data_IF_578575429851
#
_entry.id   IF_578575429851
#
_cell.length_a   1.000
_cell.length_b   1.000
_cell.length_c   1.000
_cell.angle_alpha   90.00
_cell.angle_beta   90.00
_cell.angle_gamma   90.00
#
_symmetry.space_group_name_H-M   'P 1'
#
loop_
_entity.id
_entity.type
_entity.pdbx_description
1 polymer ?
#
# COMPACT_ATOMS: atom_id res chain seq x y z
N UNK A 1 -14.53 3.06 -0.96
CA UNK A 1 -13.74 4.08 -1.47
C UNK A 1 -13.69 4.54 0.29
N UNK A 2 -12.26 5.11 0.59
CA UNK A 2 -12.05 5.02 2.41
C UNK A 2 -12.31 6.24 2.54
N UNK A 3 -14.01 7.17 1.89
CA UNK A 3 -13.84 8.15 2.72
C UNK A 3 -14.38 8.47 4.23
N UNK A 4 -14.25 7.21 5.07
CA UNK A 4 -14.50 7.20 6.74
C UNK A 4 -13.42 7.53 6.93
N UNK A 5 -12.18 8.04 6.83
CA UNK A 5 -10.90 7.95 7.71
C UNK A 5 -10.58 9.40 7.21
N UNK A 6 -10.29 10.60 8.28
CA UNK A 6 -9.35 11.71 8.20
C UNK A 6 -7.81 11.45 7.74
N UNK A 7 -7.21 12.49 6.94
CA UNK A 7 -5.88 12.52 7.11
C UNK A 7 -5.12 12.59 8.54
N UNK A 8 -3.80 11.59 8.59
CA UNK A 8 -3.33 12.25 9.82
C UNK A 8 -2.30 13.47 9.63
N UNK A 9 -2.63 14.51 10.58
CA UNK A 9 -1.95 15.55 11.12
C UNK A 9 -0.37 15.02 11.25
N UNK A 10 0.12 16.24 10.75
CA UNK A 10 2.16 15.98 11.04
C UNK A 10 2.13 16.16 12.78
N UNK A 11 1.29 16.52 13.76
CA UNK A 11 1.35 16.40 14.86
C UNK A 11 0.95 14.69 15.23
N UNK A 12 -0.19 14.37 14.16
CA UNK A 12 -0.25 12.74 15.19
C UNK A 12 0.92 11.84 14.59
N UNK A 13 1.54 12.13 13.09
CA UNK A 13 2.38 11.49 13.06
C UNK A 13 3.87 11.60 13.70
N UNK A 14 4.04 12.59 14.57
CA UNK A 14 4.87 12.80 15.08
C UNK A 14 5.11 11.94 16.83
N UNK A 15 3.82 11.46 16.93
CA UNK A 15 3.47 10.86 18.35
C UNK A 15 3.76 9.59 17.82
N UNK A 16 3.57 9.07 16.40
CA UNK A 16 3.45 7.53 16.62
C UNK A 16 4.99 7.44 16.28
N UNK A 17 5.79 8.26 15.20
CA UNK A 17 7.47 8.10 15.30
C UNK A 17 7.75 8.15 16.29
N UNK A 18 7.99 9.27 17.42
CA UNK A 18 8.30 8.98 18.64
C UNK A 18 8.02 7.81 19.35
N UNK A 19 6.69 7.36 19.52
CA UNK A 19 6.25 5.67 19.76
C UNK A 19 7.24 4.58 19.23
N UNK A 20 7.10 4.66 17.83
CA UNK A 20 7.84 3.67 16.95
C UNK A 20 9.40 3.73 17.00
N UNK A 21 9.85 4.45 17.53
CA UNK A 21 11.45 4.42 17.77
C UNK A 21 11.34 3.60 18.72
N UNK A 22 11.02 4.27 20.30
CA UNK A 22 11.30 3.62 21.33
C UNK A 22 11.15 1.85 21.05
N UNK A 23 10.10 1.31 20.29
CA UNK A 23 9.87 -0.07 19.86
C UNK A 23 10.39 -0.43 18.94
N UNK A 24 11.45 0.22 18.33
CA UNK A 24 12.36 -0.26 17.32
C UNK A 24 11.96 -0.25 15.72
N UNK A 25 10.56 0.13 15.63
CA UNK A 25 10.32 0.05 14.39
C UNK A 25 11.46 0.61 13.31
N UNK A 26 11.31 -0.34 12.03
CA UNK A 26 12.76 -0.34 10.80
C UNK A 26 12.11 0.66 9.73
N UNK A 27 11.16 0.45 9.33
CA UNK A 27 10.12 0.86 7.74
C UNK A 27 8.88 0.99 8.65
N UNK A 28 8.70 2.23 7.59
CA UNK A 28 7.05 3.28 7.38
C UNK A 28 6.86 3.14 6.31
N UNK A 29 5.41 2.40 6.19
CA UNK A 29 4.67 2.64 5.23
C UNK A 29 3.17 3.91 4.90
N UNK A 30 3.14 4.83 3.67
CA UNK A 30 2.25 5.25 3.94
C UNK A 30 1.02 5.06 3.02
N UNK A 31 -0.58 4.75 3.39
CA UNK A 31 -1.49 4.41 2.16
C UNK A 31 -3.01 5.34 2.59
N UNK A 32 -3.68 4.51 2.32
CA UNK A 32 -4.71 5.37 2.46
C UNK A 32 -5.86 5.76 1.05
N UNK A 33 -6.72 6.45 1.07
CA UNK A 33 -7.21 6.88 -0.52
C UNK A 33 -6.46 7.19 -1.56
N UNK A 34 -5.43 8.49 -1.36
CA UNK A 34 -4.14 8.80 -1.46
C UNK A 34 -3.45 9.88 -0.89
N UNK A 35 -2.53 9.61 -0.30
CA UNK A 35 -1.54 10.07 0.79
C UNK A 35 -1.19 11.31 0.42
N UNK A 36 -0.84 11.90 -1.23
CA UNK A 36 -0.21 13.27 -1.59
C UNK A 36 -1.58 14.04 -1.90
N UNK A 37 -2.40 13.67 -1.09
CA UNK A 37 -3.45 14.38 -1.24
C UNK A 37 -3.71 15.50 0.26
N UNK A 38 -2.75 14.54 0.96
CA UNK A 38 -2.84 15.12 2.45
C UNK A 38 -1.58 16.27 2.34
N UNK A 39 -1.99 17.56 2.77
CA UNK A 39 -0.87 18.67 2.76
C UNK A 39 0.07 18.62 3.40
N UNK A 40 -0.10 18.07 4.84
CA UNK A 40 0.73 17.51 5.28
C UNK A 40 2.08 16.40 4.90
N UNK A 41 2.15 15.77 3.74
CA UNK A 41 2.30 14.85 3.58
C UNK A 41 3.90 14.80 2.95
N UNK A 42 4.16 15.76 2.65
CA UNK A 42 5.75 16.31 2.26
C UNK A 42 6.58 16.23 3.80
N UNK A 43 5.91 17.39 4.69
CA UNK A 43 6.65 17.45 5.99
C UNK A 43 6.79 16.06 6.82
N UNK A 44 5.65 15.00 6.48
CA UNK A 44 5.92 13.59 7.09
C UNK A 44 6.44 13.35 6.71
N UNK A 45 6.64 13.07 5.42
CA UNK A 45 7.83 12.21 4.81
C UNK A 45 9.31 12.90 4.85
N UNK A 46 9.80 13.96 4.96
CA UNK A 46 11.20 14.57 5.80
C UNK A 46 11.03 14.59 7.55
N UNK A 47 10.27 14.01 8.38
CA UNK A 47 10.46 13.73 9.47
C UNK A 47 10.44 12.25 9.60
N UNK A 48 9.90 11.67 9.02
CA UNK A 48 10.16 9.88 8.83
C UNK A 48 11.13 9.47 8.32
N UNK A 49 11.64 9.89 7.20
CA UNK A 49 13.08 9.92 6.57
C UNK A 49 14.30 10.50 7.72
N UNK A 50 14.08 11.28 8.42
CA UNK A 50 15.06 11.17 9.58
C UNK A 50 15.84 9.84 9.97
N UNK A 51 14.50 9.16 10.07
CA UNK A 51 14.74 7.83 11.46
C UNK A 51 14.17 7.10 10.90
N UNK A 52 14.09 6.70 9.44
CA UNK A 52 13.71 4.82 8.68
C UNK A 52 13.71 5.08 7.30
N UNK A 53 13.68 3.97 6.93
CA UNK A 53 13.34 4.36 5.51
C UNK A 53 11.82 4.78 5.01
N UNK A 54 11.18 4.96 4.20
CA UNK A 54 9.50 5.43 3.71
C UNK A 54 9.21 4.53 2.60
N UNK A 55 8.38 4.18 2.63
CA UNK A 55 7.32 3.67 1.09
C UNK A 55 6.15 4.53 1.41
N UNK A 56 5.52 4.72 0.21
CA UNK A 56 4.15 5.47 -0.18
C UNK A 56 3.61 4.72 -1.30
N UNK A 57 2.20 4.43 -0.70
CA UNK A 57 1.41 3.84 -2.00
C UNK A 57 0.90 4.70 -2.34
N UNK A 58 0.41 4.97 -3.93
CA UNK A 58 -0.19 6.23 -4.55
C UNK A 58 -0.58 5.53 -5.80
N UNK A 59 -1.75 6.15 -6.07
CA UNK A 59 -2.61 5.66 -7.26
C UNK A 59 -1.56 6.81 -8.67
N UNK A 60 -0.86 7.67 -7.86
CA UNK A 60 -0.08 8.51 -9.48
C UNK A 60 -0.88 9.24 -10.20
N UNK A 61 -2.02 10.01 -9.61
CA UNK A 61 -2.79 10.80 -10.13
C UNK A 61 -2.57 12.11 -10.29
N UNK A 62 -2.12 12.66 -9.13
CA UNK A 62 -2.05 14.09 -8.72
C UNK A 62 -0.11 14.69 -8.72
N UNK A 63 0.26 14.04 -8.78
CA UNK A 63 1.65 14.75 -9.40
C UNK A 63 1.37 15.37 -10.06
N UNK A 64 2.74 16.62 -9.47
CA UNK A 64 2.41 18.26 -10.58
C UNK A 64 4.33 18.06 -10.69
N UNK A 65 4.99 18.83 -11.31
CA UNK A 65 5.93 19.10 -11.86
C UNK A 65 6.74 19.60 -9.89
N UNK A 66 6.06 20.21 -9.48
CA UNK A 66 6.53 21.02 -8.35
C UNK A 66 6.76 20.12 -6.93
N UNK A 67 5.28 19.21 -6.98
CA UNK A 67 5.65 17.96 -5.56
C UNK A 67 6.84 17.26 -6.35
N UNK A 68 6.42 17.01 -7.23
CA UNK A 68 7.85 15.75 -7.77
C UNK A 68 9.19 16.25 -7.25
N UNK A 69 9.57 17.65 -7.99
CA UNK A 69 11.02 18.08 -7.02
C UNK A 69 10.94 18.17 -5.50
N UNK A 70 10.31 18.73 -4.87
CA UNK A 70 9.77 18.26 -3.27
C UNK A 70 10.51 16.91 -2.89
N UNK A 71 9.72 15.95 -3.90
CA UNK A 71 9.65 14.66 -3.18
C UNK A 71 11.40 13.78 -3.70
N UNK A 72 11.95 14.23 -4.83
CA UNK A 72 13.38 14.25 -4.77
C UNK A 72 14.45 14.83 -4.38
N UNK A 73 14.31 16.21 -3.69
CA UNK A 73 15.18 17.26 -2.69
C UNK A 73 14.80 16.32 -1.52
N UNK A 74 13.81 15.82 -1.03
CA UNK A 74 13.50 14.97 0.41
C UNK A 74 14.03 13.88 0.56
N UNK A 75 13.92 13.38 -1.08
CA UNK A 75 14.28 11.67 -1.22
C UNK A 75 16.41 12.16 -1.19
N UNK A 76 16.81 12.59 -1.68
CA UNK A 76 18.81 12.96 -1.72
C UNK A 76 19.01 13.90 -0.42
N UNK A 77 17.89 14.34 0.40
CA UNK A 77 18.25 14.95 1.61
C UNK A 77 18.48 13.62 2.96
N UNK A 78 18.38 12.47 2.66
CA UNK A 78 18.29 11.76 3.60
C UNK A 78 19.17 10.68 2.94
N UNK A 79 19.65 9.90 4.59
CA UNK A 79 20.12 8.47 4.01
C UNK A 79 19.59 7.51 3.69
N UNK A 80 18.28 7.44 4.47
CA UNK A 80 16.93 6.35 3.99
C UNK A 80 16.46 6.87 2.85
N UNK A 81 16.21 5.65 2.20
CA UNK A 81 15.47 5.32 0.86
C UNK A 81 14.08 6.12 1.61
N UNK A 82 13.60 6.39 0.13
CA UNK A 82 12.13 6.79 -0.04
C UNK A 82 11.51 5.94 -1.40
N UNK A 83 10.65 5.12 -1.53
CA UNK A 83 10.10 3.79 -2.46
C UNK A 83 9.12 4.49 -2.92
N UNK A 84 8.38 4.76 -3.79
CA UNK A 84 6.80 5.04 -4.38
C UNK A 84 6.62 4.11 -5.24
N UNK A 85 5.19 3.29 -4.74
CA UNK A 85 4.15 2.00 -5.16
C UNK A 85 3.20 3.06 -6.11
N UNK A 86 2.80 2.91 -7.20
CA UNK A 86 2.22 3.17 -8.08
C UNK A 86 1.34 2.43 -8.63
N UNK A 87 -0.11 2.63 -8.00
CA UNK A 87 -1.06 1.51 -8.08
C UNK A 87 -1.64 1.56 -9.99
N UNK A 88 -2.10 0.71 -10.22
CA UNK A 88 -2.04 0.39 -11.54
C UNK A 88 -2.72 -0.86 -12.03
N UNK A 89 -3.91 -0.81 -12.31
CA UNK A 89 -4.80 -2.56 -12.08
C UNK A 89 -5.09 -2.46 -13.96
N UNK A 90 -4.86 -1.78 -14.93
CA UNK A 90 -4.69 -2.55 -16.47
C UNK A 90 -3.82 -1.93 -17.22
N UNK A 91 -3.28 -1.98 -17.86
CA UNK A 91 -2.79 -2.09 -19.15
C UNK A 91 -3.12 -0.65 -20.04
N UNK A 92 -3.78 -0.87 -19.93
CA UNK A 92 -4.46 0.35 -20.77
C UNK A 92 -5.80 1.13 -20.06
N UNK A 93 -6.60 2.16 -20.64
CA UNK A 93 -7.75 2.66 -20.05
C UNK A 93 -9.20 1.94 -19.59
N UNK A 94 -9.18 0.79 -21.11
CA UNK A 94 -10.35 0.07 -21.60
C UNK A 94 -10.33 -1.24 -19.86
N UNK A 95 -9.05 -1.31 -19.60
CA UNK A 95 -8.80 -3.01 -18.07
C UNK A 95 -8.56 -1.73 -17.40
N UNK A 96 -8.28 -0.65 -16.99
CA UNK A 96 -7.72 0.04 -15.55
C UNK A 96 -9.12 1.14 -15.23
N UNK A 97 -9.83 1.98 -16.06
CA UNK A 97 -10.33 2.72 -15.65
C UNK A 97 -11.88 2.18 -14.86
N UNK A 98 -12.37 1.39 -15.14
CA UNK A 98 -13.07 0.25 -15.04
C UNK A 98 -12.97 -0.26 -13.09
N UNK A 99 -11.72 -0.03 -12.88
CA UNK A 99 -11.34 -0.33 -11.43
C UNK A 99 -11.44 0.68 -10.84
N UNK A 100 -10.37 1.93 -11.34
CA UNK A 100 -9.43 2.98 -10.24
C UNK A 100 -10.66 3.74 -10.81
N UNK A 101 -11.92 4.10 -11.75
CA UNK A 101 -11.80 5.15 -12.23
C UNK A 101 -12.07 6.13 -13.57
N UNK A 102 -12.71 6.67 -13.81
CA UNK A 102 -12.71 7.26 -15.57
C UNK A 102 -11.16 8.40 -15.64
N UNK A 103 -10.56 7.94 -16.95
CA UNK A 103 -9.39 8.54 -17.10
C UNK A 103 -8.20 8.52 -15.67
N UNK A 104 -8.25 7.97 -15.20
CA UNK A 104 -6.75 7.49 -13.93
C UNK A 104 -5.38 6.79 -14.24
N UNK A 105 -6.55 6.07 -15.65
CA UNK A 105 -5.11 5.59 -16.23
C UNK A 105 -3.85 6.26 -16.77
N UNK A 106 -4.53 7.69 -17.36
CA UNK A 106 -4.00 8.22 -18.10
C UNK A 106 -3.46 8.98 -17.38
N UNK A 107 -3.48 9.31 -16.20
CA UNK A 107 -2.85 10.82 -14.94
C UNK A 107 -1.83 9.61 -14.54
N UNK A 108 -2.19 7.92 -13.56
CA UNK A 108 -1.31 7.51 -13.29
C UNK A 108 0.30 7.29 -14.20
N UNK A 109 -0.23 6.89 -15.38
CA UNK A 109 1.31 6.90 -16.55
C UNK A 109 1.45 7.89 -16.52
N UNK A 110 1.25 9.42 -16.30
CA UNK A 110 1.74 10.34 -16.41
C UNK A 110 2.91 10.75 -15.16
N UNK A 111 1.98 10.37 -14.21
CA UNK A 111 2.66 10.46 -12.86
C UNK A 111 3.87 9.35 -13.10
N UNK A 112 3.94 8.07 -13.33
CA UNK A 112 5.27 7.12 -13.37
C UNK A 112 6.15 7.91 -14.13
N UNK A 113 5.98 8.18 -15.85
CA UNK A 113 7.02 9.16 -16.69
C UNK A 113 7.14 10.38 -15.35
N UNK A 114 6.62 11.25 -14.98
CA UNK A 114 7.37 12.21 -13.73
C UNK A 114 8.12 11.56 -12.72
N UNK A 115 7.80 10.73 -12.53
CA UNK A 115 8.90 9.92 -11.43
C UNK A 115 10.03 8.70 -11.81
N UNK A 116 9.71 8.73 -12.91
CA UNK A 116 11.07 8.11 -13.90
C UNK A 116 11.96 9.29 -14.11
N UNK A 117 11.68 10.16 -14.33
CA UNK A 117 12.28 11.47 -15.25
C UNK A 117 12.98 11.98 -14.35
N UNK A 118 12.53 12.25 -12.50
CA UNK A 118 13.26 12.54 -11.57
C UNK A 118 14.05 11.83 -10.71
N UNK A 119 14.48 10.48 -11.43
CA UNK A 119 15.23 9.57 -10.99
C UNK A 119 14.61 8.02 -9.96
N UNK A 120 13.47 8.59 -10.07
CA UNK A 120 12.98 7.09 -9.31
C UNK A 120 12.35 6.49 -9.82
N UNK A 121 12.60 5.02 -9.25
CA UNK A 121 12.38 4.00 -9.87
C UNK A 121 11.12 2.97 -9.11
N UNK A 122 9.89 3.43 -9.53
CA UNK A 122 8.93 3.23 -8.53
C UNK A 122 7.89 1.75 -8.90
N UNK A 123 7.43 1.24 -7.89
CA UNK A 123 6.89 -0.71 -7.90
C UNK A 123 5.63 0.13 -8.48
N UNK A 124 5.54 -1.01 -9.78
CA UNK A 124 3.99 -0.88 -10.22
C UNK A 124 3.10 -1.57 -9.49
N UNK A 125 2.34 -1.60 -8.86
CA UNK A 125 1.58 -2.59 -7.98
C UNK A 125 0.18 -2.83 -8.66
N UNK A 126 0.23 -3.89 -9.03
CA UNK A 126 -1.61 -4.30 -9.46
C UNK A 126 -2.05 -5.93 -8.97
N UNK A 127 -3.73 -4.88 -8.68
CA UNK A 127 -4.15 -6.27 -8.43
C UNK A 127 -4.31 -7.01 -9.46
N UNK A 128 -4.12 -8.55 -9.24
CA UNK A 128 -4.70 -9.82 -10.11
C UNK A 128 -5.98 -9.89 -10.26
N UNK A 129 -6.87 -9.25 -11.35
CA UNK A 129 -7.95 -9.22 -11.79
C UNK A 129 -8.82 -9.89 -12.78
N UNK A 130 -7.25 -10.77 -13.26
CA UNK A 130 -7.52 -11.51 -14.15
C UNK A 130 -7.15 -13.50 -14.13
N UNK A 131 -7.91 -14.36 -14.63
CA UNK A 131 -7.09 -15.47 -14.60
C UNK A 131 -6.04 -15.81 -14.66
N UNK A 132 -5.35 -16.69 -14.04
CA UNK A 132 -4.03 -17.02 -13.94
C UNK A 132 -3.24 -17.47 -15.04
N UNK A 133 -3.83 -17.82 -15.80
CA UNK A 133 -3.45 -18.55 -18.06
C UNK A 133 -2.99 -17.43 -18.26
N UNK A 134 -3.92 -16.10 -18.25
CA UNK A 134 -3.73 -15.27 -18.94
C UNK A 134 -2.78 -14.04 -18.51
N UNK A 135 -2.03 -14.63 -17.15
CA UNK A 135 -0.73 -13.14 -16.73
C UNK A 135 0.30 -13.20 -17.61
N UNK A 136 0.84 -14.56 -18.46
CA UNK A 136 2.12 -14.28 -19.10
C UNK A 136 2.04 -12.79 -20.34
N UNK A 137 0.80 -13.06 -20.82
CA UNK A 137 0.39 -11.90 -21.91
C UNK A 137 0.05 -10.80 -21.72
N UNK A 138 -0.89 -10.55 -20.04
CA UNK A 138 -1.07 -9.38 -19.80
C UNK A 138 0.23 -8.70 -19.17
N UNK A 139 0.93 -9.68 -17.98
CA UNK A 139 2.03 -8.70 -17.84
C UNK A 139 3.62 -8.30 -19.24
N UNK A 140 3.39 -9.01 -20.38
CA UNK A 140 4.17 -8.11 -21.33
C UNK A 140 3.49 -7.44 -21.59
N UNK A 141 2.20 -6.81 -21.76
CA UNK A 141 1.23 -5.90 -22.14
C UNK A 141 1.24 -4.40 -21.03
N UNK A 142 1.66 -4.78 -19.52
CA UNK A 142 1.86 -4.05 -18.62
C UNK A 142 3.66 -3.18 -19.02
N UNK A 143 4.50 -4.08 -19.19
CA UNK A 143 6.28 -4.01 -19.80
C UNK A 143 6.08 -3.46 -21.16
N UNK A 144 5.28 -3.38 -21.51
CA UNK A 144 5.05 -2.42 -23.56
C UNK A 144 4.63 -0.92 -22.58
N UNK A 145 3.78 -1.05 -21.94
CA UNK A 145 2.88 -0.01 -21.63
C UNK A 145 4.07 0.71 -20.99
N UNK A 146 4.38 0.51 -19.94
CA UNK A 146 5.53 1.39 -19.20
C UNK A 146 7.01 1.47 -19.90
N UNK A 147 7.02 0.61 -21.06
CA UNK A 147 8.20 1.06 -21.65
C UNK A 147 8.10 2.05 -22.51
N UNK A 148 6.85 2.42 -23.18
CA UNK A 148 6.43 3.71 -23.68
C UNK A 148 6.03 4.39 -23.12
N UNK A 149 5.93 4.19 -21.86
CA UNK A 149 5.86 5.95 -20.85
C UNK A 149 7.48 6.36 -20.36
N UNK A 150 8.37 5.43 -21.02
CA UNK A 150 9.98 5.73 -20.70
C UNK A 150 10.32 5.10 -19.82
N UNK A 151 9.77 4.55 -19.06
CA UNK A 151 10.41 3.26 -17.57
C UNK A 151 11.08 1.96 -18.37
N UNK A 152 12.04 2.28 -18.98
CA UNK A 152 12.81 1.29 -19.54
C UNK A 152 12.99 0.07 -18.98
N UNK A 153 13.12 -0.26 -17.45
CA UNK A 153 13.18 -1.80 -16.83
C UNK A 153 11.91 -1.32 -15.68
N UNK A 154 10.71 -1.66 -15.89
CA UNK A 154 9.67 -1.60 -14.93
C UNK A 154 9.72 -2.36 -13.85
N UNK A 155 9.81 -2.39 -12.42
CA UNK A 155 9.74 -3.18 -11.49
C UNK A 155 7.82 -3.06 -11.27
N UNK A 156 7.58 -4.36 -11.20
CA UNK A 156 6.05 -4.97 -11.30
C UNK A 156 6.30 -5.82 -10.07
N UNK A 157 5.02 -5.57 -9.16
CA UNK A 157 4.20 -5.93 -8.10
C UNK A 157 3.19 -6.70 -8.14
N UNK A 158 3.01 -8.02 -8.49
CA UNK A 158 1.38 -8.64 -8.92
C UNK A 158 1.01 -8.94 -7.09
N UNK A 159 -0.27 -8.34 -7.12
CA UNK A 159 -0.87 -8.54 -5.42
C UNK A 159 -2.25 -9.50 -6.28
N UNK A 160 -2.42 -10.83 -5.42
CA UNK A 160 -3.40 -11.70 -5.60
C UNK A 160 -4.92 -10.57 -5.09
N UNK A 161 -5.64 -11.06 -5.55
CA UNK A 161 -7.21 -10.33 -5.40
C UNK A 161 -7.35 -10.18 -3.83
N UNK A 162 -7.68 -8.88 -3.30
CA UNK A 162 -8.47 -9.58 -2.05
C UNK A 162 -9.87 -8.85 -1.75
N UNK A 163 -10.88 -9.82 -1.62
CA UNK A 163 -12.55 -9.69 -1.63
C UNK A 163 -12.83 -8.57 -0.31
N UNK A 164 -12.21 -7.69 -0.38
CA UNK A 164 -12.96 -6.45 0.76
C UNK A 164 -13.18 -5.29 -0.14
N UNK A 165 -14.44 -4.68 0.80
CA UNK A 165 -14.66 -3.36 0.18
C UNK A 165 -15.48 -3.63 -1.26
N UNK A 166 -15.22 -2.63 -2.08
CA UNK A 166 -15.59 -2.33 -3.90
C UNK A 166 -14.94 -3.97 -4.48
N UNK A 167 -14.18 -4.19 -4.17
CA UNK A 167 -14.07 -6.06 -4.78
C UNK A 167 -14.17 -6.74 -4.50
N UNK A 168 -15.16 -6.97 -2.89
CA UNK A 168 -16.21 -8.20 -2.83
C UNK A 168 -17.35 -8.02 -3.64
N UNK A 169 -17.73 -6.48 -3.85
CA UNK A 169 -18.76 -6.17 -5.12
C UNK A 169 -19.08 -6.52 -5.84
N UNK A 170 -17.52 -6.19 -7.18
CA UNK A 170 -17.16 -6.61 -7.85
C UNK A 170 -17.19 -8.18 -8.26
N UNK A 171 -16.50 -8.81 -7.50
CA UNK A 171 -16.16 -9.93 -7.71
C UNK A 171 -17.04 -11.56 -6.73
N UNK A 172 -16.90 -11.33 -5.53
CA UNK A 172 -17.44 -12.19 -4.47
C UNK A 172 -17.07 -11.83 -2.95
N UNK A 173 -18.02 -12.14 -1.89
CA UNK A 173 -17.28 -11.94 -0.41
C UNK A 173 -16.15 -13.68 -0.39
N UNK A 174 -15.82 -12.70 0.69
CA UNK A 174 -14.47 -14.12 1.23
C UNK A 174 -16.08 -16.04 1.74
N UNK A 175 -15.58 -16.76 1.21
CA UNK A 175 -16.50 -17.90 1.77
C UNK A 175 -15.81 -18.65 2.73
N UNK A 176 -16.35 -19.57 3.15
CA UNK A 176 -16.21 -20.30 4.50
C UNK A 176 -15.15 -21.02 4.89
N UNK A 177 -14.71 -21.77 3.33
CA UNK A 177 -13.09 -22.30 3.52
C UNK A 177 -12.02 -21.56 3.37
N UNK A 178 -12.35 -20.28 3.08
CA UNK A 178 -11.34 -18.87 2.74
C UNK A 178 -10.78 -18.49 4.27
N UNK A 179 -10.98 -19.38 5.19
CA UNK A 179 -10.39 -19.14 6.74
C UNK A 179 -9.35 -19.80 7.25
N UNK A 180 -8.46 -18.93 8.16
CA UNK A 180 -7.55 -19.73 8.59
C UNK A 180 -8.10 -20.85 10.08
N UNK A 181 -7.56 -22.36 9.97
CA UNK A 181 -7.77 -23.51 10.93
C UNK A 181 -6.70 -23.43 12.36
N UNK A 182 -6.99 -24.06 12.95
CA UNK A 182 -5.72 -24.51 13.63
C UNK A 182 -4.72 -25.09 13.33
N UNK A 183 -5.01 -26.24 12.58
CA UNK A 183 -4.16 -27.13 11.77
C UNK A 183 -3.42 -26.49 10.65
N UNK A 184 -3.70 -25.43 10.27
CA UNK A 184 -3.30 -24.55 8.49
C UNK A 184 -1.96 -23.74 9.99
N UNK A 185 -1.85 -23.39 10.87
CA UNK A 185 -1.03 -22.48 11.44
C UNK A 185 -0.12 -23.56 12.41
N UNK A 186 -0.40 -25.06 12.84
CA UNK A 186 0.47 -26.10 13.49
C UNK A 186 2.26 -25.82 12.93
N UNK A 187 2.16 -25.57 11.79
CA UNK A 187 3.90 -25.32 11.07
C UNK A 187 4.10 -24.26 10.68
N UNK A 188 3.23 -23.40 10.42
CA UNK A 188 3.49 -22.30 9.85
C UNK A 188 4.06 -20.92 10.68
N UNK A 189 5.32 -20.80 10.02
CA UNK A 189 5.87 -19.45 10.43
C UNK A 189 5.46 -17.85 10.53
N UNK A 190 4.55 -17.90 11.32
CA UNK A 190 3.61 -16.56 12.26
C UNK A 190 4.56 -15.22 11.30
N UNK A 191 6.03 -15.42 11.38
CA UNK A 191 7.39 -14.07 11.15
C UNK A 191 6.38 -13.32 9.41
N UNK A 192 6.09 -14.68 8.47
CA UNK A 192 5.38 -14.04 7.17
C UNK A 192 4.54 -13.30 7.15
N UNK A 193 3.81 -13.09 8.25
CA UNK A 193 2.81 -12.86 8.37
C UNK A 193 2.62 -10.97 8.92
N UNK A 194 2.03 -10.28 8.06
CA UNK A 194 2.49 -8.66 8.39
C UNK A 194 2.03 -8.46 9.76
N UNK A 195 0.92 -9.01 10.06
CA UNK A 195 0.20 -8.77 11.74
C UNK A 195 0.88 -8.82 12.61
N UNK A 196 2.02 -9.67 12.22
CA UNK A 196 3.43 -10.31 13.51
C UNK A 196 3.77 -9.10 13.65
N UNK A 197 4.14 -8.38 12.88
CA UNK A 197 5.37 -7.13 13.35
C UNK A 197 4.74 -5.94 12.67
N UNK A 198 3.63 -5.52 11.76
CA UNK A 198 3.44 -4.63 11.23
C UNK A 198 2.47 -4.19 12.33
N UNK A 199 1.36 -2.73 12.05
CA UNK A 199 0.23 -1.90 12.55
C UNK A 199 0.47 -0.80 11.92
N UNK A 200 -1.25 -0.51 11.80
CA UNK A 200 -1.39 0.40 10.99
C UNK A 200 -1.86 1.83 11.77
N UNK A 201 -1.97 2.89 11.92
CA UNK A 201 -2.06 4.05 12.62
C UNK A 201 -3.06 4.65 11.77
N UNK A 202 -3.95 5.20 12.12
CA UNK A 202 -5.20 5.81 11.44
C UNK A 202 -5.80 7.01 12.04
N UNK A 203 -6.64 8.03 11.79
CA UNK A 203 -7.33 9.11 12.74
C UNK A 203 -8.37 8.30 14.09
N UNK A 204 -8.53 6.94 14.00
CA UNK A 204 -9.22 6.07 14.89
C UNK A 204 -8.17 5.36 16.45
N UNK A 205 -7.11 5.75 16.24
CA UNK A 205 -6.05 4.96 16.92
C UNK A 205 -5.01 3.77 15.69
N UNK A 206 -5.14 2.98 16.91
CA UNK A 206 -4.39 2.00 15.80
C UNK A 206 -4.96 0.28 15.70
N UNK A 207 -4.67 -0.14 14.33
CA UNK A 207 -5.46 -1.37 14.09
C UNK A 207 -4.13 -2.33 13.36
N UNK A 208 -4.63 -3.55 13.73
CA UNK A 208 -3.62 -4.90 13.66
C UNK A 208 -2.91 -4.49 12.22
N UNK A 209 -3.96 -4.42 10.86
CA UNK A 209 -3.28 -4.08 9.75
C UNK A 209 -4.20 -3.21 8.94
N UNK A 210 -3.76 -2.81 7.63
CA UNK A 210 -4.35 -1.66 6.52
C UNK A 210 -5.32 -2.60 5.88
N UNK A 211 -5.98 -3.57 5.72
CA UNK A 211 -6.74 -4.60 5.66
C UNK A 211 -7.77 -4.80 6.60
N UNK A 212 -7.92 -4.61 7.71
CA UNK A 212 -8.66 -4.24 8.79
C UNK A 212 -9.09 -3.44 9.15
N UNK A 213 -9.12 -2.14 8.53
CA UNK A 213 -8.93 -0.81 10.19
C UNK A 213 -10.31 -0.61 9.37
N UNK A 214 -10.98 -1.45 9.15
CA UNK A 214 -12.71 -0.88 9.34
C UNK A 214 -13.74 -2.18 10.31
N UNK A 215 -12.69 -3.11 10.56
CA UNK A 215 -13.13 -4.41 11.44
C UNK A 215 -13.55 -3.87 12.79
N UNK A 216 -14.38 -3.77 13.51
CA UNK A 216 -14.26 -3.68 15.15
C UNK A 216 -12.91 -4.39 15.93
N UNK A 217 -13.01 -5.41 15.40
CA UNK A 217 -12.21 -6.21 16.68
C UNK A 217 -10.96 -5.73 16.17
N UNK A 218 -10.31 -5.52 15.00
CA UNK A 218 -9.04 -5.33 14.37
C UNK A 218 -8.35 -4.44 15.17
N UNK A 219 -9.18 -3.07 15.85
CA UNK A 219 -8.99 -2.09 16.31
C UNK A 219 -8.12 -2.28 18.01
N UNK A 220 -7.26 -1.55 17.93
CA UNK A 220 -5.99 -2.53 19.10
C UNK A 220 -5.62 -1.71 20.28
N UNK A 221 -5.81 -0.31 19.86
CA UNK A 221 -6.00 0.96 21.17
C UNK A 221 -5.55 2.08 20.60
N UNK A 222 -4.62 3.13 21.21
CA UNK A 222 -4.27 4.70 20.76
C UNK A 222 -3.20 4.58 20.87
N UNK A 223 -2.26 3.60 21.50
CA UNK A 223 -0.66 3.81 21.50
C UNK A 223 -0.17 2.64 20.61
N UNK A 224 0.67 2.19 20.33
CA UNK A 224 1.80 1.46 19.19
C UNK A 224 2.06 0.18 20.52
N UNK A 225 1.99 0.76 21.34
CA UNK A 225 2.63 -0.44 22.82
C UNK A 225 1.17 -0.65 22.89
N UNK A 226 0.10 -0.40 23.50
CA UNK A 226 -1.29 -1.09 23.60
C UNK A 226 -1.70 -2.21 22.59
N UNK A 227 -0.91 -1.76 21.17
CA UNK A 227 -1.11 -1.92 20.36
C UNK A 227 -0.25 -3.93 19.79
N UNK A 228 0.57 -3.99 20.62
CA UNK A 228 1.95 -4.43 20.44
C UNK A 228 1.31 -5.91 20.53
N UNK A 229 0.01 -6.12 21.43
CA UNK A 229 -0.31 -7.95 21.45
C UNK A 229 -0.89 -8.52 20.11
N UNK A 230 -0.77 -9.93 20.68
CA UNK A 230 -1.20 -11.10 19.34
C UNK A 230 -2.72 -10.54 18.84
N UNK A 231 -2.84 -11.07 17.54
CA UNK A 231 -4.24 -10.65 16.94
C UNK A 231 -4.92 -12.10 16.13
N UNK A 232 -5.80 -12.60 16.40
CA UNK A 232 -6.78 -13.84 16.24
C UNK A 232 -7.10 -13.84 14.63
N UNK A 233 -6.09 -14.64 13.96
CA UNK A 233 -6.65 -14.07 12.12
C UNK A 233 -7.54 -15.13 12.12
N UNK A 234 -9.00 -14.41 12.30
CA UNK A 234 -10.29 -14.70 12.32
C UNK A 234 -11.13 -14.22 10.42
N UNK A 235 -10.16 -13.47 10.32
CA UNK A 235 -11.59 -12.63 9.02
C UNK A 235 -10.22 -13.70 7.51
N UNK A 236 -11.03 -13.46 6.56
CA UNK A 236 -11.13 -13.92 5.37
C UNK A 236 -9.56 -13.38 4.68
N UNK A 237 -9.50 -11.95 4.70
CA UNK A 237 -8.31 -11.31 4.04
C UNK A 237 -6.81 -11.84 4.97
N UNK A 238 -6.99 -12.70 6.37
CA UNK A 238 -5.54 -13.45 6.96
C UNK A 238 -5.95 -14.50 6.00
N UNK A 239 -6.63 -15.38 5.49
CA UNK A 239 -6.17 -16.27 4.81
C UNK A 239 -5.58 -15.70 3.41
N UNK A 240 -5.94 -14.79 2.71
CA UNK A 240 -5.03 -14.55 1.66
C UNK A 240 -3.50 -14.44 1.54
N UNK A 241 -3.62 -13.51 3.32
CA UNK A 241 -1.97 -13.34 3.56
C UNK A 241 -0.92 -14.62 3.95
N UNK A 242 -1.80 -15.53 4.33
CA UNK A 242 -1.64 -16.94 4.63
C UNK A 242 -1.21 -17.37 3.44
N UNK A 243 -2.25 -17.54 2.26
CA UNK A 243 -1.56 -18.48 1.15
C UNK A 243 -0.53 -17.80 0.24
N UNK A 244 -0.73 -16.19 0.22
CA UNK A 244 0.53 -15.27 -0.90
C UNK A 244 1.70 -14.60 0.02
N UNK A 245 1.50 -15.04 1.34
CA UNK A 245 2.37 -14.09 2.33
C UNK A 245 2.27 -12.90 2.84
N UNK A 246 2.89 -11.53 3.13
CA UNK A 246 2.58 -10.20 3.58
C UNK A 246 2.16 -9.37 1.91
N UNK A 247 1.27 -9.35 2.01
CA UNK A 247 0.66 -7.87 0.80
C UNK A 247 1.22 -6.83 0.95
#
# INVERSE_FOLDING_TARGET
GNDTFGFLSIETVRKYLRESEKLGVREYYFTGGEPFLNRDMMPILEETLAIGPATVLTNGTVFTPTSIRRLRDISQASSYSLELRVSIDGYNPQTNDPIRGEGTFKQAIRGVRMLVQAGFLPIITIAQTWPEQDGPGIFDSFVETLKAAGYERPRIKILPTLHLGMEEERTRPYSRSERISVEMMENYDSSQLLCSRGRTVTDRGVAVCPLLIEAPDAHLGETLEEASGAFRLSHGACHTCYVYGAI
#
